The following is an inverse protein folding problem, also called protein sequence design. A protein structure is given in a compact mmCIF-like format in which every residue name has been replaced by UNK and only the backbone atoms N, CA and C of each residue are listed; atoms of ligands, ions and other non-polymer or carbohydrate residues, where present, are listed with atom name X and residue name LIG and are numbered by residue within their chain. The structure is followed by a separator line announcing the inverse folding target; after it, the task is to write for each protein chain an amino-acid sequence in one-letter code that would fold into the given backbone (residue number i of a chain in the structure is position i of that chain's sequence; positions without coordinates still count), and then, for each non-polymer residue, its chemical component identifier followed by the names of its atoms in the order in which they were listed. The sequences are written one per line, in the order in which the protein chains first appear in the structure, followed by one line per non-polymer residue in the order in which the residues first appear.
data_IF_241311665077
#
_entry.id   IF_241311665077
#
_cell.length_a   1.000
_cell.length_b   1.000
_cell.length_c   1.000
_cell.angle_alpha   90.00
_cell.angle_beta   90.00
_cell.angle_gamma   90.00
#
_symmetry.space_group_name_H-M   'P 1'
#
loop_
_entity.id
_entity.type
_entity.pdbx_description
1 polymer ?
#
# COMPACT_ATOMS: atom_id res chain seq x y z
N UNK A 1 1.79 21.20 -8.07
CA UNK A 1 2.79 20.59 -6.63
C UNK A 1 2.75 21.78 -5.66
N UNK A 2 3.39 22.98 -6.01
CA UNK A 2 3.75 24.15 -5.28
C UNK A 2 2.19 24.52 -4.63
N UNK A 3 0.90 24.91 -5.23
CA UNK A 3 -0.10 25.13 -4.82
C UNK A 3 -0.91 23.90 -4.06
N UNK A 4 -0.63 22.68 -4.03
CA UNK A 4 -1.35 21.77 -3.30
C UNK A 4 -1.05 21.91 -2.04
N UNK A 5 0.32 21.58 -1.78
CA UNK A 5 1.04 21.94 -0.88
C UNK A 5 0.66 23.08 -0.15
N UNK A 6 0.73 24.07 -0.81
CA UNK A 6 0.50 25.24 -0.03
C UNK A 6 -1.15 25.39 0.57
N UNK A 7 -2.59 24.25 -0.09
CA UNK A 7 -4.03 24.43 -0.01
C UNK A 7 -3.48 23.42 1.61
N UNK A 8 -2.91 22.20 2.06
CA UNK A 8 -2.68 21.51 2.23
C UNK A 8 -2.30 21.82 3.96
N UNK A 9 -1.09 23.08 3.68
CA UNK A 9 -0.75 23.56 5.34
C UNK A 9 -2.03 24.82 5.80
N UNK A 10 -2.21 25.64 4.77
CA UNK A 10 -4.11 25.92 5.01
C UNK A 10 -4.63 25.22 6.01
N UNK A 11 -5.26 24.30 5.47
CA UNK A 11 -6.34 23.13 6.06
C UNK A 11 -5.72 22.67 7.19
N UNK A 12 -4.23 22.38 7.33
CA UNK A 12 -3.65 21.66 8.89
C UNK A 12 -3.68 22.69 10.03
N UNK A 13 -3.45 24.37 9.14
CA UNK A 13 -3.68 25.05 10.15
C UNK A 13 -4.71 25.53 10.69
N UNK A 14 -6.04 25.57 10.13
CA UNK A 14 -7.10 25.68 10.38
C UNK A 14 -7.89 24.88 11.22
N UNK A 15 -7.45 23.49 11.33
CA UNK A 15 -7.42 22.02 12.10
C UNK A 15 -6.53 22.72 13.24
N UNK A 16 -5.69 22.71 13.77
CA UNK A 16 -5.24 23.16 14.79
C UNK A 16 -5.18 24.16 15.24
N UNK A 17 -5.85 25.51 14.38
CA UNK A 17 -6.60 26.62 15.43
C UNK A 17 -7.89 25.97 15.77
N UNK A 18 -8.57 24.52 15.65
CA UNK A 18 -9.85 24.06 16.76
C UNK A 18 -10.94 23.91 15.51
N UNK A 19 -10.40 24.43 13.95
CA UNK A 19 -11.78 24.56 13.22
C UNK A 19 -12.44 23.68 12.82
N UNK A 20 -13.13 22.95 12.55
CA UNK A 20 -14.17 21.51 11.95
C UNK A 20 -13.97 22.25 10.34
N UNK A 21 -12.94 21.52 9.37
CA UNK A 21 -12.88 21.75 8.02
C UNK A 21 -13.66 20.43 7.62
N UNK A 22 -14.71 20.88 6.13
CA UNK A 22 -15.15 19.51 5.51
C UNK A 22 -14.63 19.84 4.29
N UNK A 23 -13.81 19.45 3.71
CA UNK A 23 -13.19 18.85 2.04
C UNK A 23 -14.01 17.64 1.17
N UNK A 24 -14.20 17.86 -0.24
CA UNK A 24 -14.54 17.05 -0.77
C UNK A 24 -13.31 17.15 -1.85
N UNK A 25 -12.89 15.77 -2.22
CA UNK A 25 -11.94 15.60 -3.06
C UNK A 25 -11.95 14.32 -3.67
N UNK A 26 -11.01 14.34 -5.31
CA UNK A 26 -11.28 13.07 -5.87
C UNK A 26 -9.92 12.39 -6.02
N UNK A 27 -8.95 13.10 -5.20
CA UNK A 27 -7.93 12.06 -4.29
C UNK A 27 -7.49 11.38 -3.43
N UNK A 28 -7.75 10.50 -3.79
CA UNK A 28 -7.90 9.64 -2.29
C UNK A 28 -6.55 9.77 -1.39
N UNK A 29 -5.13 10.01 -2.07
CA UNK A 29 -4.24 10.72 -0.85
C UNK A 29 -4.26 12.04 -0.32
N UNK A 30 -5.58 12.98 -0.62
CA UNK A 30 -5.73 14.09 0.21
C UNK A 30 -6.68 13.63 0.97
N UNK A 31 -7.51 13.11 0.85
CA UNK A 31 -8.53 12.83 2.06
C UNK A 31 -7.75 11.50 2.98
N UNK A 32 -6.47 10.44 2.80
CA UNK A 32 -5.67 9.75 3.70
C UNK A 32 -5.03 11.07 4.24
N UNK A 33 -4.40 12.13 4.18
CA UNK A 33 -3.43 12.88 4.51
C UNK A 33 -3.47 14.40 4.99
N UNK A 34 -5.20 14.68 5.38
CA UNK A 34 -5.84 15.76 5.48
C UNK A 34 -6.95 15.69 6.27
N UNK A 35 -7.35 14.64 6.84
CA UNK A 35 -8.83 14.07 6.84
C UNK A 35 -8.51 13.42 8.56
N UNK A 36 -9.07 13.29 9.67
CA UNK A 36 -9.42 12.57 10.71
C UNK A 36 -10.29 11.69 10.33
N UNK A 37 -11.52 11.74 9.55
CA UNK A 37 -12.69 10.79 9.00
C UNK A 37 -12.53 10.88 7.52
N UNK A 38 -12.80 9.65 7.11
CA UNK A 38 -13.32 9.91 5.57
C UNK A 38 -14.14 9.45 5.50
N UNK A 39 -15.65 9.73 4.47
CA UNK A 39 -16.67 9.40 4.15
C UNK A 39 -16.40 8.94 2.37
N UNK A 40 -16.48 7.98 2.12
CA UNK A 40 -16.86 7.30 0.40
C UNK A 40 -17.91 7.43 -0.33
N UNK A 41 -18.24 7.93 -0.84
CA UNK A 41 -19.93 8.13 -1.41
C UNK A 41 -19.94 7.81 -2.64
N UNK A 42 -20.61 6.66 -3.21
CA UNK A 42 -20.99 6.54 -4.56
C UNK A 42 -22.25 6.40 -5.21
N UNK A 43 -22.37 6.77 -6.05
CA UNK A 43 -23.74 6.97 -6.66
C UNK A 43 -25.15 7.38 -6.06
N UNK A 44 -24.35 8.19 -5.17
CA UNK A 44 -25.15 8.73 -3.79
C UNK A 44 -25.56 8.01 -2.69
N UNK A 45 -24.86 6.89 -2.29
CA UNK A 45 -25.04 6.38 -1.43
C UNK A 45 -23.85 6.45 -0.79
N UNK A 46 -23.47 6.29 1.06
CA UNK A 46 -22.38 6.50 1.24
C UNK A 46 -21.98 4.59 1.40
N UNK A 47 -20.81 4.65 1.09
CA UNK A 47 -20.01 3.56 0.78
C UNK A 47 -19.27 2.69 2.01
N UNK A 48 -18.60 4.07 2.35
CA UNK A 48 -17.69 3.64 3.82
C UNK A 48 -17.58 5.15 4.75
N UNK A 49 -17.14 5.01 5.46
CA UNK A 49 -16.87 5.80 6.95
C UNK A 49 -16.07 5.44 7.78
N UNK A 50 -14.98 6.44 8.25
CA UNK A 50 -13.85 6.03 9.55
C UNK A 50 -12.80 6.62 9.62
N UNK A 51 -11.65 6.24 9.95
CA UNK A 51 -10.79 7.01 9.97
C UNK A 51 -9.90 6.57 9.05
N UNK A 52 -8.97 7.20 8.84
CA UNK A 52 -8.19 6.58 7.75
C UNK A 52 -7.77 5.07 7.78
N UNK A 53 -7.14 4.81 8.88
CA UNK A 53 -6.53 3.48 9.14
C UNK A 53 -7.22 2.18 9.82
N UNK A 54 -8.93 2.52 9.67
CA UNK A 54 -10.07 1.88 9.62
C UNK A 54 -10.07 1.30 8.79
N UNK A 55 -10.54 2.54 7.30
CA UNK A 55 -10.84 1.91 6.15
C UNK A 55 -9.86 1.43 5.79
N UNK A 56 -8.21 1.35 5.72
CA UNK A 56 -7.09 0.62 5.58
C UNK A 56 -7.48 -0.67 6.07
N UNK A 57 -8.33 -1.37 6.98
CA UNK A 57 -7.98 -2.26 7.74
C UNK A 57 -9.46 -3.37 7.18
N UNK A 58 -10.00 -2.86 5.89
CA UNK A 58 -10.75 -3.78 5.30
C UNK A 58 -10.14 -4.34 4.17
N UNK A 59 -8.87 -4.24 3.95
CA UNK A 59 -8.23 -5.10 3.33
C UNK A 59 -7.27 -6.12 4.08
N UNK A 60 -6.69 -7.51 3.52
CA UNK A 60 -6.46 -8.20 4.28
C UNK A 60 -4.88 -8.43 4.46
N UNK A 61 -4.56 -7.30 3.25
CA UNK A 61 -3.05 -7.00 3.51
C UNK A 61 -2.91 -5.42 4.12
N UNK A 62 -1.46 -5.55 4.88
CA UNK A 62 -0.88 -4.67 4.78
C UNK A 62 -0.05 -4.05 4.19
N UNK A 63 0.97 -5.05 3.48
CA UNK A 63 1.67 -4.32 2.48
C UNK A 63 1.59 -5.12 1.06
N UNK A 64 2.40 -4.25 0.19
CA UNK A 64 2.52 -5.12 -0.84
C UNK A 64 4.15 -5.62 -1.59
N UNK A 65 4.36 -6.48 -1.83
CA UNK A 65 5.80 -6.59 -2.14
C UNK A 65 5.63 -6.71 -4.11
N UNK A 66 6.26 -6.10 -4.56
CA UNK A 66 6.94 -5.92 -5.98
C UNK A 66 8.18 -6.54 -6.20
N UNK A 67 8.37 -7.63 -6.86
CA UNK A 67 9.34 -8.37 -7.70
C UNK A 67 9.60 -7.99 -9.19
N UNK A 68 10.48 -7.69 -9.48
CA UNK A 68 10.76 -7.47 -11.06
C UNK A 68 11.42 -8.45 -11.50
N UNK A 69 11.09 -9.55 -12.21
CA UNK A 69 11.49 -10.66 -12.91
C UNK A 69 12.86 -10.37 -13.99
N UNK A 70 13.58 -11.05 -13.87
CA UNK A 70 14.33 -11.61 -15.10
C UNK A 70 13.58 -12.10 -15.96
N UNK A 71 14.64 -11.98 -16.76
CA UNK A 71 14.50 -13.60 -17.97
C UNK A 71 14.72 -14.93 -17.80
N UNK A 72 15.51 -14.68 -16.95
CA UNK A 72 16.00 -16.04 -16.02
C UNK A 72 15.03 -16.48 -14.80
N UNK A 73 14.42 -15.74 -14.42
CA UNK A 73 13.47 -16.36 -13.16
C UNK A 73 12.64 -17.35 -13.35
N UNK A 74 12.55 -18.09 -11.97
CA UNK A 74 12.02 -18.85 -11.97
C UNK A 74 10.42 -18.55 -10.90
N UNK A 75 9.19 -18.04 -11.62
CA UNK A 75 7.77 -17.84 -10.15
C UNK A 75 7.65 -18.74 -9.03
N UNK A 76 8.07 -20.19 -9.45
CA UNK A 76 8.28 -20.79 -8.29
C UNK A 76 8.83 -20.69 -6.96
N UNK A 77 10.52 -20.78 -7.76
CA UNK A 77 11.43 -20.22 -6.76
C UNK A 77 11.76 -19.07 -6.17
N UNK A 78 10.96 -18.39 -6.88
CA UNK A 78 10.81 -16.48 -6.03
C UNK A 78 9.61 -16.99 -5.03
N UNK A 79 8.35 -17.32 -5.25
CA UNK A 79 7.27 -17.58 -4.22
C UNK A 79 7.59 -18.48 -3.32
N UNK A 80 8.68 -19.68 -3.34
CA UNK A 80 8.81 -20.26 -2.47
C UNK A 80 10.06 -19.53 -1.35
N UNK A 81 10.60 -18.95 -2.39
CA UNK A 81 11.89 -17.70 -1.50
C UNK A 81 11.05 -16.88 -0.53
N UNK A 82 9.84 -16.53 -1.05
CA UNK A 82 8.56 -15.20 -0.28
C UNK A 82 8.15 -15.66 1.07
N UNK A 83 7.52 -17.02 0.72
CA UNK A 83 6.59 -18.05 2.03
C UNK A 83 8.04 -18.48 2.59
N UNK A 84 8.81 -18.39 2.42
CA UNK A 84 10.02 -19.02 3.76
C UNK A 84 10.20 -18.39 4.91
N UNK A 85 10.22 -17.06 4.51
CA UNK A 85 10.66 -15.57 4.63
C UNK A 85 8.94 -15.22 5.64
N UNK A 86 7.95 -14.79 5.02
CA UNK A 86 6.30 -14.76 5.21
C UNK A 86 5.31 -15.83 4.92
N UNK A 87 5.35 -16.19 5.50
CA UNK A 87 4.56 -17.85 5.36
C UNK A 87 2.89 -17.27 4.61
N UNK A 88 2.19 -16.28 5.02
CA UNK A 88 1.11 -15.91 5.12
C UNK A 88 1.35 -14.67 3.50
N UNK A 89 2.19 -14.85 2.75
CA UNK A 89 1.92 -13.81 1.55
C UNK A 89 1.57 -14.58 1.04
N UNK A 90 0.62 -14.19 0.15
CA UNK A 90 -0.09 -14.46 -0.72
C UNK A 90 -0.11 -13.63 -2.12
N UNK A 91 0.37 -14.14 -3.12
CA UNK A 91 0.40 -13.92 -4.47
C UNK A 91 -0.77 -13.43 -5.13
N UNK A 92 -0.86 -11.65 -5.14
CA UNK A 92 -2.08 -11.41 -5.85
C UNK A 92 -2.40 -11.28 -7.18
N UNK A 93 -0.79 -10.70 -7.57
CA UNK A 93 -0.57 -10.54 -9.33
C UNK A 93 0.20 -11.40 -10.33
N UNK A 94 0.39 -11.94 -10.48
CA UNK A 94 1.70 -12.62 -12.01
C UNK A 94 1.23 -11.68 -12.72
N UNK A 95 2.39 -11.08 -13.76
CA UNK A 95 2.61 -10.90 -14.97
C UNK A 95 3.97 -11.19 -15.69
N UNK A 96 3.88 -10.94 -16.83
CA UNK A 96 5.52 -11.18 -18.11
C UNK A 96 6.72 -10.80 -16.88
N UNK A 97 6.22 -9.95 -16.28
CA UNK A 97 7.52 -8.79 -15.75
C UNK A 97 7.64 -8.56 -14.77
N UNK A 98 6.63 -8.65 -13.65
CA UNK A 98 6.50 -8.71 -12.07
C UNK A 98 5.61 -9.49 -11.30
N UNK A 99 5.83 -9.94 -10.16
CA UNK A 99 5.02 -10.75 -9.19
C UNK A 99 4.68 -9.61 -7.59
N UNK A 100 3.16 -9.66 -7.52
CA UNK A 100 2.76 -8.80 -6.56
C UNK A 100 2.35 -9.66 -5.46
N UNK A 101 3.07 -9.72 -4.47
CA UNK A 101 2.80 -10.52 -3.25
C UNK A 101 1.61 -9.51 -2.17
N UNK A 102 0.91 -9.71 -1.57
CA UNK A 102 -0.18 -9.42 -0.40
C UNK A 102 0.20 -9.42 0.56
N UNK A 103 0.94 -9.02 1.41
CA UNK A 103 1.49 -9.32 3.19
C UNK A 103 0.46 -8.71 4.12
N UNK A 104 -0.23 -9.79 4.70
CA UNK A 104 -1.00 -9.71 5.53
C UNK A 104 -0.34 -8.80 6.81
N UNK A 105 -1.26 -8.30 8.08
CA UNK A 105 -0.74 -7.65 9.21
C UNK A 105 0.26 -8.51 10.08
N UNK A 106 0.94 -7.93 10.94
CA UNK A 106 1.68 -8.10 11.99
C UNK A 106 3.19 -9.30 11.03
N UNK A 107 3.47 -8.62 10.51
CA UNK A 107 4.63 -9.50 9.95
C UNK A 107 5.75 -8.46 9.39
N UNK A 108 5.72 -7.00 10.44
CA UNK A 108 6.92 -6.27 9.71
C UNK A 108 8.44 -6.46 10.34
N UNK A 109 8.71 -7.34 11.15
CA UNK A 109 9.78 -8.28 11.52
C UNK A 109 10.28 -9.06 10.42
N UNK A 110 9.14 -9.97 9.89
CA UNK A 110 9.34 -10.98 8.68
C UNK A 110 9.59 -10.11 7.49
N UNK A 111 8.97 -8.93 7.14
CA UNK A 111 9.37 -8.25 5.79
C UNK A 111 10.68 -7.67 6.11
N UNK A 112 11.36 -7.01 7.55
CA UNK A 112 12.93 -6.74 7.17
C UNK A 112 13.14 -7.64 7.02
N UNK A 113 13.06 -8.97 7.53
CA UNK A 113 13.96 -10.17 7.04
C UNK A 113 14.04 -10.23 5.25
N UNK A 114 12.85 -10.05 4.90
CA UNK A 114 12.35 -10.67 4.10
C UNK A 114 13.31 -9.33 2.80
N UNK A 115 13.29 -8.38 3.23
CA UNK A 115 14.17 -7.51 2.24
C UNK A 115 15.67 -7.88 2.29
N UNK A 116 15.92 -7.63 3.48
CA UNK A 116 17.37 -7.93 3.23
C UNK A 116 18.10 -9.76 3.01
N UNK A 117 16.66 -10.70 2.88
CA UNK A 117 17.44 -11.88 2.32
C UNK A 117 17.11 -11.28 0.96
N UNK A 118 16.30 -10.94 0.00
CA UNK A 118 16.14 -10.52 -1.10
C UNK A 118 17.90 -9.57 -1.60
N UNK A 119 17.83 -8.54 -1.06
CA UNK A 119 19.03 -7.87 -1.45
C UNK A 119 20.12 -8.57 -1.24
N UNK A 120 20.53 -9.50 -0.27
CA UNK A 120 21.49 -10.48 -0.44
C UNK A 120 21.57 -11.39 -1.59
N UNK A 121 20.26 -12.09 -1.97
CA UNK A 121 19.92 -13.19 -2.86
C UNK A 121 19.73 -13.00 -4.45
N UNK A 122 19.88 -11.34 -4.36
CA UNK A 122 19.28 -10.91 -5.29
C UNK A 122 20.04 -11.77 -7.01
N UNK A 123 20.91 -12.21 -6.79
CA UNK A 123 21.38 -12.88 -8.16
C UNK A 123 21.31 -14.41 -8.12
N UNK A 124 21.19 -15.05 -6.84
CA UNK A 124 20.71 -16.14 -6.30
C UNK A 124 19.31 -16.69 -6.86
N UNK A 125 18.17 -15.43 -6.67
CA UNK A 125 16.89 -15.39 -7.35
C UNK A 125 16.59 -14.91 -8.50
N UNK A 126 17.75 -14.36 -9.38
CA UNK A 126 17.32 -13.85 -10.41
C UNK A 126 16.45 -12.89 -10.64
N UNK A 127 16.11 -12.11 -10.02
CA UNK A 127 15.44 -11.06 -10.17
C UNK A 127 15.97 -9.86 -10.35
N UNK A 128 15.25 -8.61 -11.16
CA UNK A 128 15.81 -7.28 -11.31
C UNK A 128 15.84 -6.31 -10.39
N UNK A 129 14.98 -6.34 -9.46
CA UNK A 129 14.69 -5.75 -8.68
C UNK A 129 13.42 -6.08 -7.78
N UNK A 130 13.16 -5.52 -6.54
CA UNK A 130 11.94 -5.45 -5.71
C UNK A 130 11.38 -4.00 -5.17
N UNK A 131 10.07 -3.93 -4.96
CA UNK A 131 9.62 -2.85 -3.77
C UNK A 131 8.81 -3.09 -2.80
N UNK A 132 8.32 -2.24 -1.61
CA UNK A 132 7.42 -2.40 -1.12
C UNK A 132 6.58 -0.97 -1.05
N UNK A 133 5.66 -1.25 -0.49
CA UNK A 133 4.15 -0.48 -0.59
C UNK A 133 3.39 -0.60 0.51
N UNK A 134 3.01 0.19 1.41
CA UNK A 134 1.66 0.25 2.01
C UNK A 134 0.19 0.35 1.09
N UNK A 135 -0.78 -0.64 2.03
CA UNK A 135 -2.16 -0.28 1.36
C UNK A 135 -2.12 0.81 1.24
N UNK A 136 -2.99 1.90 -0.09
CA UNK A 136 -3.69 2.81 0.11
C UNK A 136 -4.51 2.67 0.40
N UNK A 137 -5.65 3.87 0.16
CA UNK A 137 -7.32 4.11 0.93
C UNK A 137 -7.98 4.18 -1.02
N UNK A 138 -6.70 4.35 -1.98
CA UNK A 138 -7.19 4.23 -2.96
C UNK A 138 -6.99 2.61 -3.72
N UNK A 139 -7.23 1.84 -3.35
CA UNK A 139 -6.45 0.65 -3.12
C UNK A 139 -7.45 0.15 -2.65
N UNK A 140 -8.39 0.08 -1.97
CA UNK A 140 -9.60 -0.08 -0.89
C UNK A 140 -10.68 -0.02 -1.87
N UNK A 141 -10.73 1.16 -2.41
CA UNK A 141 -11.85 1.55 -3.24
C UNK A 141 -11.84 1.60 -4.83
N UNK A 142 -10.39 1.61 -5.37
CA UNK A 142 -10.69 1.27 -6.74
C UNK A 142 -10.40 -0.10 -7.57
N UNK A 143 -10.41 -1.18 -6.69
CA UNK A 143 -10.41 -2.43 -6.88
C UNK A 143 -11.74 -2.70 -7.86
#
# INVERSE_FOLDING_TARGET
PYNRRLIWTIIRKMKEDGKCVVLTTHFLEEADVLSDRIAVMSKGKLQAHGTPDFLKKQTDFEYRLFIDKSEMCECEHVSAFVKAHVRKAILERESATELVYGIPRDNSRQISRLVTALEKNIQEIKINGYGISMTTIEEVFLK
#
